data_IF_162684524816
#
_entry.id   IF_162684524816
#
_cell.length_a   1.000
_cell.length_b   1.000
_cell.length_c   1.000
_cell.angle_alpha   90.00
_cell.angle_beta   90.00
_cell.angle_gamma   90.00
#
_symmetry.space_group_name_H-M   'P 1'
#
loop_
_entity.id
_entity.type
_entity.pdbx_description
1 polymer ?
#
# COMPACT_ATOMS: atom_id res chain seq x y z
N UNK A 1 27.73 -13.50 -17.07
CA UNK A 1 27.91 -13.84 -18.27
C UNK A 1 26.90 -13.64 -18.96
N UNK A 2 27.39 -12.61 -20.15
CA UNK A 2 26.28 -12.11 -20.97
C UNK A 2 25.83 -12.74 -22.12
N UNK A 3 26.56 -13.84 -22.80
CA UNK A 3 26.32 -14.83 -24.14
C UNK A 3 26.14 -16.01 -23.31
N UNK A 4 25.16 -16.70 -23.80
CA UNK A 4 25.72 -18.03 -23.58
C UNK A 4 25.05 -19.14 -25.02
N UNK A 5 25.90 -20.23 -25.16
CA UNK A 5 25.46 -20.63 -26.18
C UNK A 5 25.60 -22.13 -26.14
N UNK A 6 24.22 -22.85 -25.62
CA UNK A 6 23.87 -23.92 -25.46
C UNK A 6 23.11 -24.75 -26.59
N UNK A 7 23.40 -24.52 -28.16
CA UNK A 7 23.11 -24.95 -29.34
C UNK A 7 23.70 -26.35 -29.10
N UNK A 8 22.77 -27.41 -29.81
CA UNK A 8 23.35 -28.57 -30.40
C UNK A 8 23.46 -29.76 -29.18
N UNK A 9 23.08 -29.24 -28.11
CA UNK A 9 22.49 -30.15 -26.69
C UNK A 9 21.72 -31.10 -26.13
N UNK A 10 21.08 -31.58 -27.22
CA UNK A 10 20.04 -32.31 -27.09
C UNK A 10 18.88 -32.28 -25.80
N UNK A 11 18.49 -30.56 -25.76
CA UNK A 11 17.78 -30.40 -24.61
C UNK A 11 16.74 -30.66 -24.82
N UNK A 12 15.80 -31.21 -23.82
CA UNK A 12 14.00 -31.07 -24.15
C UNK A 12 13.23 -30.54 -23.59
N UNK A 13 13.80 -29.96 -22.16
CA UNK A 13 13.08 -29.33 -21.16
C UNK A 13 14.19 -28.34 -20.37
N UNK A 14 13.24 -26.67 -19.71
CA UNK A 14 14.15 -25.80 -19.50
C UNK A 14 13.99 -25.75 -17.82
N UNK A 15 13.27 -26.67 -17.59
CA UNK A 15 12.93 -26.44 -15.88
C UNK A 15 14.01 -26.12 -14.83
N UNK A 16 15.31 -26.83 -14.97
CA UNK A 16 16.55 -26.90 -14.58
C UNK A 16 16.79 -24.66 -14.48
N UNK A 17 16.71 -24.66 -15.58
CA UNK A 17 17.20 -22.95 -15.55
C UNK A 17 16.15 -21.82 -14.84
N UNK A 18 15.49 -22.64 -14.25
CA UNK A 18 13.96 -21.83 -13.28
C UNK A 18 15.18 -21.42 -12.04
N UNK A 19 16.05 -22.26 -11.63
CA UNK A 19 16.75 -21.83 -10.30
C UNK A 19 18.52 -20.92 -11.33
N UNK A 20 18.95 -21.26 -12.61
CA UNK A 20 20.22 -20.51 -12.41
C UNK A 20 19.96 -18.86 -12.40
N UNK A 21 20.93 -18.51 -11.50
CA UNK A 21 20.94 -16.98 -11.25
C UNK A 21 22.00 -16.70 -12.77
N UNK A 22 21.18 -15.68 -13.77
CA UNK A 22 21.87 -15.28 -14.79
C UNK A 22 21.63 -13.85 -15.04
N UNK A 23 21.59 -13.03 -13.97
CA UNK A 23 21.38 -11.62 -14.12
C UNK A 23 21.78 -10.61 -15.35
N UNK A 24 22.94 -11.03 -15.51
CA UNK A 24 23.15 -10.25 -16.25
C UNK A 24 23.11 -10.96 -17.97
N UNK A 25 22.36 -12.64 -18.28
CA UNK A 25 22.46 -12.77 -19.68
C UNK A 25 21.69 -11.94 -20.59
N UNK A 26 22.33 -11.84 -21.71
CA UNK A 26 21.63 -10.83 -22.90
C UNK A 26 21.47 -11.83 -23.89
N UNK A 27 21.90 -12.54 -24.08
CA UNK A 27 22.15 -13.84 -25.52
C UNK A 27 22.17 -15.07 -25.21
N UNK A 28 21.26 -15.98 -25.50
CA UNK A 28 21.06 -17.70 -25.20
C UNK A 28 20.53 -17.79 -26.39
N UNK A 29 21.68 -18.67 -26.69
CA UNK A 29 21.50 -19.66 -28.35
C UNK A 29 20.70 -21.33 -27.24
N UNK A 30 19.83 -21.70 -27.73
CA UNK A 30 18.88 -22.99 -27.82
C UNK A 30 19.26 -23.41 -29.01
N UNK A 31 19.74 -23.07 -29.96
CA UNK A 31 19.23 -23.70 -31.56
C UNK A 31 19.56 -25.67 -31.62
N UNK A 32 19.14 -26.41 -32.49
CA UNK A 32 19.51 -27.28 -32.61
C UNK A 32 19.36 -28.22 -31.38
N UNK A 33 18.14 -28.08 -30.44
CA UNK A 33 17.88 -28.63 -29.79
C UNK A 33 16.65 -29.51 -29.91
N UNK A 34 16.21 -30.27 -28.96
CA UNK A 34 14.64 -31.10 -29.17
C UNK A 34 13.97 -30.74 -27.92
N UNK A 35 13.63 -29.42 -27.97
CA UNK A 35 12.38 -28.58 -27.56
C UNK A 35 11.14 -28.79 -28.25
N UNK A 36 10.11 -29.31 -27.82
CA UNK A 36 8.67 -29.13 -28.45
C UNK A 36 7.69 -28.58 -28.27
N UNK A 37 7.58 -28.64 -26.55
CA UNK A 37 6.84 -27.53 -26.20
C UNK A 37 7.07 -26.23 -25.41
N UNK A 38 6.72 -24.94 -26.66
CA UNK A 38 6.48 -23.21 -26.48
C UNK A 38 6.75 -22.85 -25.09
N UNK A 39 5.88 -23.70 -24.03
CA UNK A 39 5.44 -23.58 -22.79
C UNK A 39 6.68 -24.00 -21.81
N UNK A 40 7.54 -24.36 -22.14
CA UNK A 40 8.83 -24.84 -21.57
C UNK A 40 9.90 -22.93 -20.92
N UNK A 41 9.58 -22.64 -22.15
CA UNK A 41 9.99 -20.85 -22.41
C UNK A 41 9.99 -20.17 -21.15
N UNK A 42 8.65 -20.59 -20.17
CA UNK A 42 8.21 -20.05 -19.29
C UNK A 42 9.17 -20.01 -17.95
N UNK A 43 10.34 -20.98 -17.91
CA UNK A 43 11.41 -20.90 -17.02
C UNK A 43 12.62 -19.94 -17.60
N UNK A 44 12.56 -19.96 -18.63
CA UNK A 44 13.30 -18.08 -19.13
C UNK A 44 13.01 -16.94 -18.35
N UNK A 45 11.66 -16.65 -18.19
CA UNK A 45 11.15 -15.33 -17.33
C UNK A 45 12.33 -14.90 -16.74
N UNK A 46 12.96 -15.95 -15.83
CA UNK A 46 14.14 -15.72 -14.80
C UNK A 46 14.98 -14.12 -14.94
N UNK A 47 15.27 -14.48 -16.70
CA UNK A 47 16.78 -13.87 -17.08
C UNK A 47 16.06 -12.37 -17.73
N UNK A 48 15.76 -11.41 -16.59
CA UNK A 48 15.68 -10.04 -16.90
C UNK A 48 16.01 -9.52 -18.17
N UNK A 49 17.44 -9.78 -18.17
CA UNK A 49 18.18 -8.81 -19.60
C UNK A 49 18.30 -9.29 -20.79
N UNK A 50 17.30 -10.76 -21.02
CA UNK A 50 17.44 -11.35 -21.79
C UNK A 50 16.75 -11.00 -22.96
N UNK A 51 17.49 -10.06 -24.27
CA UNK A 51 17.29 -9.46 -25.26
C UNK A 51 17.16 -10.84 -26.58
N UNK A 52 18.06 -11.16 -26.77
CA UNK A 52 18.46 -12.13 -28.22
C UNK A 52 18.31 -13.70 -27.43
N UNK A 53 17.35 -14.36 -27.92
CA UNK A 53 16.80 -15.83 -28.14
C UNK A 53 17.09 -16.37 -29.49
N UNK A 54 18.01 -17.88 -29.45
CA UNK A 54 17.63 -18.66 -30.86
C UNK A 54 17.39 -19.80 -30.80
N UNK A 55 16.16 -20.10 -31.53
CA UNK A 55 15.56 -21.24 -31.39
C UNK A 55 15.21 -22.30 -32.73
N UNK A 56 16.07 -21.53 -33.45
CA UNK A 56 15.91 -22.40 -34.72
C UNK A 56 16.55 -23.76 -34.76
N UNK A 57 15.96 -24.88 -35.52
CA UNK A 57 16.27 -26.21 -35.66
C UNK A 57 15.55 -27.00 -33.93
N UNK A 58 14.63 -25.90 -33.57
CA UNK A 58 13.98 -26.88 -32.77
C UNK A 58 12.64 -27.41 -32.93
N UNK A 59 11.71 -28.24 -32.10
CA UNK A 59 10.60 -28.86 -32.46
C UNK A 59 9.18 -27.88 -32.46
N UNK A 60 9.43 -26.89 -31.22
CA UNK A 60 8.61 -25.79 -30.81
C UNK A 60 7.94 -25.26 -32.15
N UNK A 61 8.08 -25.13 -33.51
CA UNK A 61 7.56 -24.45 -34.47
C UNK A 61 6.62 -25.16 -34.61
N UNK A 62 6.78 -26.83 -34.65
CA UNK A 62 5.97 -27.96 -35.02
C UNK A 62 4.36 -27.89 -33.77
N UNK A 63 5.05 -27.50 -33.19
CA UNK A 63 3.82 -27.82 -31.88
C UNK A 63 2.13 -26.89 -32.08
N UNK A 64 3.32 -25.25 -32.77
CA UNK A 64 2.40 -24.32 -33.20
C UNK A 64 1.66 -24.91 -34.61
N UNK A 65 2.23 -26.01 -35.12
CA UNK A 65 1.52 -26.20 -36.43
C UNK A 65 0.98 -27.55 -35.71
N UNK A 66 0.59 -28.11 -34.78
CA UNK A 66 -0.78 -28.84 -34.36
C UNK A 66 -2.03 -28.48 -34.71
N UNK A 67 -1.79 -27.30 -34.60
CA UNK A 67 -3.91 -26.48 -34.48
C UNK A 67 -4.05 -26.49 -36.08
N UNK A 68 -3.22 -27.44 -36.87
CA UNK A 68 -3.03 -27.12 -38.76
C UNK A 68 -4.27 -27.63 -39.42
N UNK A 69 -5.16 -28.32 -38.37
CA UNK A 69 -6.36 -28.62 -39.28
C UNK A 69 -7.20 -27.16 -40.34
N UNK A 70 -6.21 -26.18 -39.00
CA UNK A 70 -6.73 -25.32 -39.81
C UNK A 70 -6.20 -24.18 -41.00
N UNK A 71 -4.87 -24.59 -40.98
CA UNK A 71 -3.60 -23.79 -41.94
C UNK A 71 -3.76 -24.95 -42.92
N UNK A 72 -4.59 -26.08 -43.09
CA UNK A 72 -4.51 -26.45 -44.70
C UNK A 72 -5.83 -26.08 -44.79
N UNK A 73 -7.02 -25.65 -44.03
CA UNK A 73 -8.31 -25.46 -44.67
C UNK A 73 -7.97 -24.02 -45.01
N UNK A 74 -6.93 -23.32 -44.92
CA UNK A 74 -7.20 -21.76 -44.71
C UNK A 74 -6.51 -20.87 -45.69
N UNK A 75 -5.52 -21.72 -46.47
CA UNK A 75 -4.68 -21.67 -47.29
C UNK A 75 -3.49 -20.59 -47.09
N UNK A 76 -3.64 -20.86 -45.07
CA UNK A 76 -2.86 -19.67 -44.94
C UNK A 76 -1.17 -19.49 -45.15
N UNK A 77 -0.67 -18.90 -45.61
CA UNK A 77 0.94 -18.72 -45.96
C UNK A 77 1.65 -18.36 -44.50
N UNK A 78 3.05 -19.27 -45.31
CA UNK A 78 3.92 -19.74 -43.85
C UNK A 78 4.25 -17.99 -43.89
N UNK A 79 4.08 -17.00 -44.15
CA UNK A 79 4.28 -15.83 -43.58
C UNK A 79 3.42 -15.46 -41.93
N UNK A 80 2.50 -16.29 -42.11
CA UNK A 80 1.51 -15.99 -40.74
C UNK A 80 1.91 -17.13 -39.86
N UNK A 81 2.85 -18.21 -40.15
CA UNK A 81 2.70 -19.11 -39.29
C UNK A 81 3.75 -18.49 -38.60
N UNK A 82 4.97 -17.93 -38.91
CA UNK A 82 6.14 -17.49 -38.63
C UNK A 82 5.66 -16.21 -37.30
N UNK A 83 4.49 -15.42 -38.05
CA UNK A 83 3.61 -14.65 -37.24
C UNK A 83 3.17 -14.56 -35.84
N UNK A 84 2.37 -15.77 -35.90
CA UNK A 84 2.23 -16.93 -34.53
C UNK A 84 3.27 -17.40 -33.66
N UNK A 85 4.47 -18.05 -34.34
CA UNK A 85 5.49 -17.84 -33.61
C UNK A 85 5.64 -17.03 -32.64
N UNK A 86 6.05 -15.50 -33.10
CA UNK A 86 7.18 -14.66 -32.99
C UNK A 86 5.90 -14.05 -31.50
N UNK A 87 4.60 -13.88 -32.11
CA UNK A 87 3.65 -13.54 -31.00
C UNK A 87 3.09 -14.39 -29.82
N UNK A 88 3.59 -16.05 -29.95
CA UNK A 88 3.32 -17.31 -28.72
C UNK A 88 4.83 -16.55 -27.85
N UNK A 89 5.67 -16.96 -28.61
CA UNK A 89 7.35 -16.43 -27.55
C UNK A 89 7.14 -15.25 -27.01
N UNK A 90 6.49 -14.06 -27.67
CA UNK A 90 6.62 -13.20 -27.17
C UNK A 90 5.45 -12.73 -25.63
N UNK A 91 4.71 -13.34 -25.82
CA UNK A 91 3.85 -13.30 -24.75
C UNK A 91 4.24 -13.98 -23.32
N UNK A 92 5.23 -14.66 -23.99
CA UNK A 92 5.86 -15.71 -22.27
C UNK A 92 6.84 -15.01 -22.32
N UNK A 93 7.86 -14.52 -22.93
CA UNK A 93 9.17 -12.96 -23.21
C UNK A 93 9.02 -11.92 -23.55
N UNK A 94 7.81 -10.99 -22.95
CA UNK A 94 7.71 -9.88 -23.02
C UNK A 94 9.50 -8.68 -22.99
N UNK A 95 10.43 -8.95 -22.53
CA UNK A 95 11.34 -8.09 -23.02
C UNK A 95 12.17 -8.48 -24.35
N UNK A 96 12.05 -9.65 -24.93
CA UNK A 96 12.96 -10.05 -25.83
C UNK A 96 12.66 -8.90 -27.19
N UNK A 97 13.56 -8.49 -27.39
CA UNK A 97 13.96 -8.26 -28.80
C UNK A 97 14.33 -8.49 -30.14
N UNK A 98 15.20 -9.77 -30.53
CA UNK A 98 15.38 -10.82 -31.29
C UNK A 98 14.85 -11.91 -30.85
N UNK A 99 14.07 -12.79 -32.12
CA UNK A 99 14.20 -14.06 -31.60
C UNK A 99 14.82 -14.55 -33.01
N UNK A 100 15.69 -15.42 -33.07
CA UNK A 100 15.88 -16.45 -34.36
C UNK A 100 16.70 -15.29 -35.49
N UNK A 101 17.22 -14.14 -34.90
CA UNK A 101 17.76 -13.29 -36.31
C UNK A 101 16.85 -12.33 -36.50
N UNK A 102 15.60 -12.24 -35.91
CA UNK A 102 14.31 -11.46 -36.65
C UNK A 102 14.23 -10.17 -35.48
N UNK A 103 14.49 -8.67 -35.55
CA UNK A 103 13.82 -8.28 -34.54
C UNK A 103 12.41 -7.85 -34.38
N UNK A 104 12.27 -8.63 -32.80
CA UNK A 104 10.58 -8.08 -32.70
C UNK A 104 9.95 -6.50 -32.67
N UNK A 105 9.07 -6.35 -33.72
CA UNK A 105 8.31 -4.91 -33.53
C UNK A 105 8.05 -4.61 -31.62
N UNK A 106 8.92 -3.28 -31.87
CA UNK A 106 8.33 -2.79 -30.36
C UNK A 106 7.30 -2.82 -29.64
N UNK A 107 7.22 -3.37 -28.39
CA UNK A 107 5.72 -3.62 -27.67
C UNK A 107 4.94 -2.19 -27.87
N UNK A 108 3.85 -2.10 -28.27
CA UNK A 108 3.19 -0.96 -27.91
C UNK A 108 2.85 -0.96 -26.36
N UNK A 109 3.44 -0.22 -26.15
CA UNK A 109 3.40 -0.02 -24.44
C UNK A 109 2.63 1.25 -24.55
N UNK A 110 1.16 1.09 -24.25
CA UNK A 110 0.12 1.95 -23.65
C UNK A 110 0.83 2.55 -22.32
N UNK A 111 1.62 3.58 -22.84
CA UNK A 111 1.85 4.30 -21.14
C UNK A 111 0.97 4.47 -21.01
N UNK A 112 0.39 3.68 -19.99
CA UNK A 112 -0.52 3.91 -18.50
C UNK A 112 0.68 4.66 -17.94
N UNK A 113 0.81 6.24 -18.27
CA UNK A 113 1.58 6.72 -16.64
C UNK A 113 0.81 6.41 -15.42
N UNK A 114 1.29 4.75 -15.57
CA UNK A 114 1.05 4.89 -13.90
C UNK A 114 2.20 5.42 -13.24
N UNK A 115 2.23 7.21 -13.25
CA UNK A 115 2.84 8.08 -12.34
C UNK A 115 3.02 7.24 -11.20
N UNK A 116 4.28 6.81 -10.41
CA UNK A 116 5.02 6.37 -9.49
C UNK A 116 4.46 7.37 -8.65
N UNK A 117 3.30 7.37 -8.17
CA UNK A 117 2.53 8.37 -7.02
C UNK A 117 3.81 8.29 -5.98
N UNK A 118 4.86 9.33 -6.28
CA UNK A 118 5.69 9.35 -4.95
C UNK A 118 4.94 10.05 -4.20
N UNK A 119 4.59 9.82 -3.07
CA UNK A 119 3.63 10.14 -1.39
C UNK A 119 4.79 11.34 -1.41
N UNK A 120 4.28 12.50 -0.86
CA UNK A 120 4.85 13.95 -0.22
C UNK A 120 5.82 13.18 0.61
N UNK A 121 6.70 13.50 0.79
CA UNK A 121 7.56 13.11 2.44
C UNK A 121 6.73 13.49 3.44
N UNK A 122 6.77 12.78 4.47
CA UNK A 122 6.37 12.99 5.80
C UNK A 122 6.90 13.57 6.57
N UNK A 123 6.32 14.58 7.04
CA UNK A 123 6.94 16.04 8.12
C UNK A 123 6.94 15.48 9.04
N UNK A 124 7.57 15.76 10.38
CA UNK A 124 7.10 15.29 11.80
C UNK A 124 5.79 16.35 12.26
N UNK A 125 6.54 17.37 11.74
CA UNK A 125 4.88 18.77 11.90
C UNK A 125 4.49 19.79 11.12
N UNK A 126 3.71 20.50 11.17
CA UNK A 126 3.25 20.93 10.17
C UNK A 126 3.15 22.93 11.20
N UNK A 127 3.77 24.00 10.96
CA UNK A 127 3.43 25.15 11.69
C UNK A 127 3.78 26.40 10.13
N UNK A 128 2.17 27.08 10.23
CA UNK A 128 2.19 28.10 9.30
C UNK A 128 3.64 29.05 9.64
N UNK A 129 3.79 29.64 8.35
CA UNK A 129 5.06 30.69 8.74
C UNK A 129 4.42 31.64 9.31
N UNK A 130 3.92 32.44 9.52
CA UNK A 130 3.57 33.53 10.51
C UNK A 130 3.43 32.90 12.14
N UNK A 131 3.62 31.90 12.40
CA UNK A 131 3.53 31.15 14.01
C UNK A 131 5.09 30.74 14.37
N UNK A 132 5.96 30.39 13.46
CA UNK A 132 7.00 30.05 13.91
C UNK A 132 7.71 30.34 14.71
N UNK A 133 7.42 31.62 14.87
CA UNK A 133 8.26 32.62 16.28
C UNK A 133 7.51 32.38 17.50
N UNK A 134 6.12 31.97 17.36
CA UNK A 134 5.07 31.49 18.70
C UNK A 134 5.05 30.05 19.02
N UNK A 135 5.89 29.27 18.33
CA UNK A 135 5.58 27.88 18.06
C UNK A 135 6.13 27.05 19.28
N UNK A 136 7.28 27.55 20.25
CA UNK A 136 7.89 27.25 21.25
C UNK A 136 6.50 27.84 22.35
N UNK A 137 6.00 28.54 22.37
CA UNK A 137 4.73 28.84 23.41
C UNK A 137 3.78 27.85 23.15
N UNK A 138 3.47 27.55 22.04
CA UNK A 138 1.95 26.67 21.44
C UNK A 138 2.37 25.08 22.53
N UNK A 139 4.19 24.55 21.89
CA UNK A 139 4.46 23.30 22.13
C UNK A 139 4.52 23.47 23.61
N UNK A 140 4.59 24.70 24.91
CA UNK A 140 4.83 24.99 26.14
C UNK A 140 3.27 24.32 26.86
N UNK A 141 2.45 25.17 26.00
CA UNK A 141 1.49 25.55 26.55
C UNK A 141 0.47 23.82 26.21
N UNK A 142 1.17 23.24 24.98
CA UNK A 142 0.46 21.92 24.98
C UNK A 142 0.92 21.03 26.38
N UNK A 143 2.50 20.71 26.26
CA UNK A 143 3.21 20.09 27.24
C UNK A 143 2.40 20.51 29.00
N UNK A 144 2.23 21.39 29.18
CA UNK A 144 1.89 21.53 30.62
C UNK A 144 0.13 21.54 30.78
N UNK A 145 -0.32 21.53 29.99
CA UNK A 145 -1.77 20.88 29.89
C UNK A 145 -1.95 19.25 30.17
N UNK A 146 -0.83 18.73 29.09
CA UNK A 146 -0.47 17.11 29.83
C UNK A 146 0.30 16.63 30.91
N UNK A 147 1.19 17.68 31.34
CA UNK A 147 1.86 17.75 32.67
C UNK A 147 0.25 17.84 34.04
N UNK A 148 -0.50 18.79 33.34
CA UNK A 148 -1.58 18.25 34.61
C UNK A 148 -2.77 17.80 34.38
N UNK A 149 -2.52 17.18 32.82
CA UNK A 149 -3.45 15.82 32.95
C UNK A 149 -3.25 14.57 33.30
N UNK A 150 -1.94 14.34 33.85
CA UNK A 150 -0.92 13.51 34.31
C UNK A 150 -0.92 13.47 35.80
N UNK A 151 -1.77 14.25 35.93
CA UNK A 151 -2.01 14.38 37.69
C UNK A 151 -3.02 13.38 38.05
N UNK A 152 -3.03 12.97 39.49
CA UNK A 152 -3.78 11.89 39.92
C UNK A 152 -5.94 12.20 40.01
N UNK A 153 -5.56 13.76 40.44
CA UNK A 153 -7.24 14.51 40.27
C UNK A 153 -7.61 14.88 39.33
N UNK A 154 -6.75 15.11 38.82
CA UNK A 154 -6.84 15.98 36.86
C UNK A 154 -7.82 17.63 37.27
N UNK A 155 -7.88 18.05 38.45
CA UNK A 155 -8.35 19.27 39.32
C UNK A 155 -7.80 20.58 38.95
N UNK A 156 -6.72 20.36 38.56
CA UNK A 156 -5.57 21.88 37.69
C UNK A 156 -6.13 22.09 36.34
N UNK A 157 -6.59 21.00 35.75
CA UNK A 157 -7.31 20.91 34.42
C UNK A 157 -8.54 22.54 33.83
N UNK A 158 -9.38 22.80 35.47
CA UNK A 158 -10.40 23.47 35.47
C UNK A 158 -10.17 25.00 34.78
N UNK A 159 -8.83 25.36 34.97
CA UNK A 159 -8.58 26.67 34.41
C UNK A 159 -8.40 26.67 33.09
N UNK A 160 -7.89 25.36 32.23
CA UNK A 160 -7.74 25.17 30.88
C UNK A 160 -8.84 25.35 29.92
N UNK A 161 -10.37 25.05 30.53
CA UNK A 161 -11.36 25.04 30.07
C UNK A 161 -12.41 26.01 30.32
N UNK A 162 -13.16 26.70 28.79
CA UNK A 162 -13.77 27.61 28.94
C UNK A 162 -15.40 27.10 29.06
N UNK A 163 -16.57 27.62 29.69
CA UNK A 163 -17.28 27.55 30.41
C UNK A 163 -18.38 26.69 29.45
N UNK A 164 -18.22 27.02 28.00
CA UNK A 164 -19.20 26.77 27.31
C UNK A 164 -18.44 25.53 26.06
N UNK A 165 -17.47 24.23 26.81
CA UNK A 165 -16.59 24.06 25.82
C UNK A 165 -17.51 22.28 25.77
N UNK A 166 -16.17 21.81 24.63
CA UNK A 166 -17.32 20.68 24.16
C UNK A 166 -16.33 19.43 23.92
N UNK A 167 -16.70 18.59 24.52
CA UNK A 167 -15.58 17.65 24.43
C UNK A 167 -16.31 16.21 23.80
N UNK A 168 -15.73 15.14 23.04
CA UNK A 168 -16.10 13.73 22.90
C UNK A 168 -14.94 13.21 22.73
N UNK A 169 -14.91 12.19 22.67
CA UNK A 169 -13.77 10.82 22.27
C UNK A 169 -14.47 9.94 21.61
N UNK A 170 -12.88 9.40 20.07
CA UNK A 170 -13.08 8.64 19.21
C UNK A 170 -12.25 7.63 19.33
N UNK A 171 -12.60 6.36 19.38
CA UNK A 171 -11.56 5.58 19.38
C UNK A 171 -11.43 4.71 18.18
N UNK A 172 -10.24 4.40 17.23
CA UNK A 172 -9.98 3.87 16.13
C UNK A 172 -9.96 2.72 16.42
N UNK A 173 -10.79 1.83 16.02
CA UNK A 173 -10.95 -0.17 16.11
C UNK A 173 -9.78 -0.48 15.13
N UNK A 174 -8.58 -1.15 15.62
CA UNK A 174 -8.02 -1.54 14.73
C UNK A 174 -8.27 -2.45 13.76
N UNK A 175 -8.22 -2.38 12.27
CA UNK A 175 -8.93 -3.07 11.22
C UNK A 175 -7.86 -4.66 11.67
N UNK A 176 -8.80 -5.97 11.01
CA UNK A 176 -8.06 -7.28 11.36
C UNK A 176 -6.79 -6.96 10.39
N UNK A 177 -6.85 -7.05 8.58
CA UNK A 177 -6.15 -6.51 7.74
C UNK A 177 -4.78 -5.34 8.30
N UNK A 178 -4.62 -5.65 9.28
CA UNK A 178 -2.98 -4.69 10.07
C UNK A 178 -2.63 -5.75 10.81
N UNK A 179 -1.18 -7.24 9.94
CA UNK A 179 -1.19 -8.22 10.43
C UNK A 179 -0.30 -7.89 11.91
N UNK A 180 -0.75 -6.74 13.05
CA UNK A 180 -0.72 -6.29 14.17
C UNK A 180 -1.78 -6.71 15.50
N UNK A 181 -1.62 -8.07 15.96
CA UNK A 181 -2.72 -8.43 16.93
C UNK A 181 -1.98 -8.08 18.06
N UNK A 182 -1.91 -6.72 18.16
CA UNK A 182 -1.91 -5.72 19.51
C UNK A 182 -2.97 -5.52 20.35
N UNK A 183 -4.31 -5.27 19.14
CA UNK A 183 -5.05 -4.57 19.60
C UNK A 183 -6.57 -4.69 20.36
N UNK A 184 -6.71 -6.37 20.47
CA UNK A 184 -7.88 -6.71 21.45
C UNK A 184 -7.92 -6.25 22.62
N UNK A 185 -6.67 -6.10 23.22
CA UNK A 185 -7.16 -5.49 24.55
C UNK A 185 -7.25 -3.88 25.26
N UNK A 186 -6.71 -3.21 24.42
CA UNK A 186 -6.51 -1.74 25.23
C UNK A 186 -7.49 -0.75 25.20
N UNK A 187 -8.71 -0.76 24.93
CA UNK A 187 -9.65 0.08 25.00
C UNK A 187 -10.91 -0.27 26.04
N UNK A 188 -10.99 -1.00 27.09
CA UNK A 188 -11.40 -1.39 28.05
C UNK A 188 -12.83 -0.78 28.26
N UNK A 189 -13.50 -0.25 29.32
CA UNK A 189 -14.72 0.55 29.66
C UNK A 189 -14.91 1.95 28.28
N UNK A 190 -13.84 2.57 27.59
CA UNK A 190 -13.61 3.91 27.09
C UNK A 190 -14.85 3.29 25.74
N UNK A 191 -14.72 2.01 25.40
CA UNK A 191 -14.66 1.83 24.01
C UNK A 191 -16.45 2.61 23.61
N UNK A 192 -17.52 1.93 24.74
CA UNK A 192 -18.94 2.24 25.34
C UNK A 192 -18.90 3.77 24.94
N UNK A 193 -18.24 5.08 24.95
CA UNK A 193 -17.98 6.30 25.04
C UNK A 193 -17.43 6.48 24.02
N UNK A 194 -17.20 6.01 23.38
CA UNK A 194 -16.56 6.27 21.35
C UNK A 194 -17.12 6.73 20.09
N UNK A 195 -17.24 8.03 20.15
CA UNK A 195 -18.37 8.86 19.01
C UNK A 195 -17.67 8.53 18.00
N UNK A 196 -17.85 7.36 17.15
CA UNK A 196 -16.98 7.10 15.71
C UNK A 196 -18.57 7.32 14.95
N UNK A 197 -18.54 8.54 14.08
CA UNK A 197 -19.83 8.67 13.35
C UNK A 197 -20.26 8.56 12.19
N UNK A 198 -18.86 7.54 11.70
CA UNK A 198 -18.78 6.29 10.77
C UNK A 198 -19.38 5.34 11.17
N UNK A 199 -18.79 4.60 11.87
CA UNK A 199 -18.93 3.40 12.95
C UNK A 199 -20.83 2.73 13.10
N UNK A 200 -20.99 1.47 12.04
CA UNK A 200 -21.97 0.81 11.72
C UNK A 200 -22.51 -0.02 12.56
N UNK A 201 -21.67 -0.47 14.07
CA UNK A 201 -21.31 -1.97 15.22
C UNK A 201 -22.37 -1.28 15.93
N UNK A 202 -22.76 -0.87 16.32
CA UNK A 202 -24.73 -1.04 17.02
C UNK A 202 -25.39 -1.52 16.53
N UNK A 203 -25.54 -3.03 16.62
CA UNK A 203 -26.38 -3.91 15.58
C UNK A 203 -27.58 -3.94 16.87
N UNK A 204 -27.35 -3.08 17.58
CA UNK A 204 -28.77 -2.95 18.83
C UNK A 204 -29.82 -1.61 18.54
N UNK A 205 -29.04 -0.91 17.12
CA UNK A 205 -29.31 0.45 17.81
C UNK A 205 -30.04 0.62 15.95
N UNK A 206 -30.16 -0.04 15.15
CA UNK A 206 -30.36 -0.43 14.07
C UNK A 206 -31.93 0.16 13.70
N UNK A 207 -32.59 0.42 14.43
CA UNK A 207 -34.21 0.35 14.19
C UNK A 207 -34.76 1.32 14.18
N UNK A 208 -34.27 3.03 14.58
CA UNK A 208 -34.73 4.37 14.53
C UNK A 208 -33.29 5.18 14.64
N UNK A 209 -33.59 6.07 13.65
CA UNK A 209 -32.58 6.64 12.79
C UNK A 209 -32.79 8.27 14.32
N UNK A 210 -33.86 8.31 14.96
CA UNK A 210 -33.67 9.04 16.31
C UNK A 210 -32.95 8.79 17.57
N UNK A 211 -32.63 7.41 17.39
CA UNK A 211 -31.40 6.80 18.42
C UNK A 211 -30.19 6.76 18.04
N UNK A 212 -29.81 7.06 16.91
CA UNK A 212 -28.19 7.03 16.52
C UNK A 212 -28.04 8.40 16.57
N UNK A 213 -28.82 9.59 16.63
CA UNK A 213 -28.84 10.84 16.57
C UNK A 213 -28.82 11.21 18.04
N UNK A 214 -29.69 10.83 19.13
CA UNK A 214 -29.50 10.93 20.53
C UNK A 214 -28.29 10.01 21.06
N UNK A 215 -27.71 8.83 20.78
CA UNK A 215 -26.95 8.40 21.34
C UNK A 215 -25.33 9.12 21.20
N UNK A 216 -25.50 9.86 19.87
CA UNK A 216 -24.03 10.82 19.79
C UNK A 216 -24.07 12.18 20.02
N UNK A 217 -25.80 12.79 20.72
CA UNK A 217 -25.34 13.81 21.36
C UNK A 217 -25.04 13.32 22.75
N UNK A 218 -25.43 12.44 23.31
CA UNK A 218 -25.29 11.80 24.85
C UNK A 218 -23.65 11.44 24.69
N UNK A 219 -23.26 10.89 23.91
CA UNK A 219 -21.67 10.79 23.77
C UNK A 219 -20.44 11.92 23.93
N UNK A 220 -21.44 12.79 23.70
CA UNK A 220 -20.99 14.47 23.27
C UNK A 220 -20.87 15.06 24.57
N UNK A 221 -19.97 15.65 25.24
CA UNK A 221 -19.63 16.53 26.95
C UNK A 221 -20.35 18.28 26.50
N UNK A 222 -21.10 18.55 26.95
CA UNK A 222 -21.16 20.00 26.82
C UNK A 222 -20.95 20.24 28.43
N UNK A 223 -20.11 21.77 28.38
CA UNK A 223 -20.32 22.59 29.28
C UNK A 223 -18.86 22.18 30.41
N UNK A 224 -18.36 23.14 30.67
CA UNK A 224 -16.80 22.83 31.60
C UNK A 224 -17.01 21.40 32.83
N UNK A 225 -18.13 21.71 33.42
CA UNK A 225 -18.49 20.94 34.72
C UNK A 225 -18.52 19.10 34.02
N UNK A 226 -19.15 19.11 33.15
CA UNK A 226 -19.65 17.80 32.22
C UNK A 226 -18.17 16.92 31.49
N UNK A 227 -17.43 18.54 31.11
CA UNK A 227 -15.96 17.68 30.90
C UNK A 227 -14.80 17.05 31.60
N UNK A 228 -14.84 17.91 32.40
CA UNK A 228 -13.64 17.36 33.49
C UNK A 228 -14.74 16.38 34.74
N UNK A 229 -15.50 16.15 35.02
CA UNK A 229 -16.30 14.87 35.34
C UNK A 229 -15.81 13.80 34.12
N UNK A 230 -16.38 14.05 33.60
CA UNK A 230 -15.87 12.94 32.25
C UNK A 230 -14.55 12.65 32.44
N UNK A 231 -13.97 13.34 31.83
CA UNK A 231 -11.92 12.91 31.97
C UNK A 231 -11.54 12.53 33.17
N UNK A 232 -12.33 12.80 34.29
CA UNK A 232 -11.43 12.30 36.11
C UNK A 232 -11.88 10.69 36.21
N UNK A 233 -13.42 10.79 35.46
CA UNK A 233 -14.54 9.56 36.05
C UNK A 233 -13.54 8.79 35.28
N UNK A 234 -13.46 8.55 34.07
CA UNK A 234 -13.15 7.69 32.42
C UNK A 234 -11.93 7.71 31.92
N UNK A 235 -11.52 8.80 32.09
CA UNK A 235 -10.04 8.13 31.86
C UNK A 235 -8.78 7.57 32.94
N UNK A 236 -8.30 6.40 32.85
CA UNK A 236 -7.03 6.26 33.46
C UNK A 236 -6.41 6.80 34.20
N UNK A 237 -5.45 6.78 35.04
CA UNK A 237 -4.46 7.54 35.26
C UNK A 237 -3.27 7.26 33.78
N UNK A 238 -2.65 8.33 33.38
CA UNK A 238 -1.31 8.34 32.28
C UNK A 238 -0.44 9.00 32.47
N UNK A 239 0.18 8.29 31.74
CA UNK A 239 1.91 9.30 31.98
C UNK A 239 1.86 9.32 30.33
N UNK A 240 2.28 11.00 29.67
CA UNK A 240 2.37 10.68 28.52
C UNK A 240 4.39 11.35 28.00
N UNK A 241 5.20 11.16 27.35
CA UNK A 241 6.20 11.53 27.05
C UNK A 241 5.95 13.09 26.40
N UNK A 242 6.15 14.12 27.41
CA UNK A 242 6.19 15.25 26.77
C UNK A 242 7.07 15.28 25.92
N UNK A 243 8.20 14.73 25.33
CA UNK A 243 9.59 15.00 24.65
C UNK A 243 8.92 14.89 23.13
N UNK A 244 8.55 13.76 22.99
CA UNK A 244 7.46 12.84 21.90
C UNK A 244 6.47 13.62 20.86
N UNK A 245 6.05 15.00 21.67
CA UNK A 245 4.85 15.46 21.36
C UNK A 245 5.57 16.19 19.85
N UNK A 246 4.28 15.86 18.64
CA UNK A 246 4.44 16.05 16.64
C UNK A 246 3.38 16.76 16.91
N UNK A 247 3.21 18.07 16.41
CA UNK A 247 2.11 19.13 16.37
C UNK A 247 1.95 20.21 15.53
N UNK A 248 0.92 19.54 14.90
CA UNK A 248 0.22 20.30 13.37
C UNK A 248 -0.83 21.50 13.66
N UNK A 249 -0.63 22.31 13.26
CA UNK A 249 -1.23 23.35 13.26
C UNK A 249 -2.15 23.57 12.45
N UNK A 250 -3.45 23.24 12.45
CA UNK A 250 -3.77 23.18 10.95
C UNK A 250 -5.09 24.54 10.75
N UNK A 251 -4.90 25.26 11.49
CA UNK A 251 -5.84 27.05 11.30
C UNK A 251 -5.60 27.37 12.36
N UNK A 252 -5.17 28.74 12.40
CA UNK A 252 -4.88 29.77 13.21
C UNK A 252 -5.75 31.42 12.45
N UNK A 253 -6.43 31.92 13.29
CA UNK A 253 -7.37 33.24 13.43
C UNK A 253 -6.59 33.89 14.70
N UNK A 254 -6.87 35.69 14.66
CA UNK A 254 -6.72 36.16 15.51
C UNK A 254 -8.30 35.56 16.87
N UNK A 255 -9.21 35.18 16.85
CA UNK A 255 -9.95 34.77 17.90
C UNK A 255 -9.82 33.48 18.27
N UNK A 256 -8.74 32.39 17.21
CA UNK A 256 -8.91 31.18 17.83
C UNK A 256 -7.91 30.33 17.06
N UNK A 257 -7.46 29.38 17.57
CA UNK A 257 -6.30 28.67 17.07
C UNK A 257 -6.64 27.17 16.88
N UNK A 258 -6.80 26.12 16.26
CA UNK A 258 -7.05 24.88 16.02
C UNK A 258 -5.47 23.96 15.49
N UNK A 259 -5.07 23.24 16.59
CA UNK A 259 -4.05 21.91 16.65
C UNK A 259 -4.48 20.81 16.74
N UNK A 260 -3.76 19.57 15.87
CA UNK A 260 -3.56 18.49 15.72
C UNK A 260 -2.22 17.78 16.72
N UNK A 261 -2.43 16.98 17.21
CA UNK A 261 -1.22 16.68 18.08
C UNK A 261 -1.12 15.35 18.06
N UNK A 262 0.09 14.48 18.19
CA UNK A 262 -0.11 13.03 18.51
C UNK A 262 1.11 12.73 19.41
N UNK A 263 1.27 12.08 20.32
CA UNK A 263 2.20 11.31 21.18
C UNK A 263 2.46 10.23 20.46
N UNK A 264 3.82 10.27 20.00
CA UNK A 264 4.78 8.71 19.82
C UNK A 264 4.58 8.12 21.02
N UNK A 265 4.60 6.70 21.35
CA UNK A 265 4.12 5.78 22.16
C UNK A 265 5.39 4.96 22.21
#
# INVERSE_FOLDING_TARGET
>A
TRFLDLSHNDITNLNEFQNLKLPHLEHLNLSLNKLDDIDELKYLKSFHSLSNLHLKENSIQQSLKSDTNLISFLNISVAFVWTLYFSAVRQILPQLKYLDDNELSAIIHFATDINIIQLPESKPYYVPDHLKTSFDGILSLIQEYYRLFDTRSREDLHSCYHEKCIFSLCISRPSYDCGIQTCQYTYGQQICDSRNLKCNDDISIRSIKSSKYARHMELLKFGKQAVLDYLRIKFPATKHDLSSFHVDIISSSVKTQFFFFEVQS
#
